data_IF_580438763959
#
_entry.id   IF_580438763959
#
_cell.length_a   1.000
_cell.length_b   1.000
_cell.length_c   1.000
_cell.angle_alpha   90.00
_cell.angle_beta   90.00
_cell.angle_gamma   90.00
#
_symmetry.space_group_name_H-M   'P 1'
#
loop_
_entity.id
_entity.type
_entity.pdbx_description
1 polymer ?
#
# COMPACT_ATOMS: atom_id res chain seq x y z
N UNK A 1 -12.17 -30.44 -7.46
CA UNK A 1 -10.49 -29.64 -7.15
C UNK A 1 -10.63 -28.11 -7.38
N UNK A 2 -11.38 -27.47 -7.17
CA UNK A 2 -11.29 -25.90 -7.06
C UNK A 2 -10.27 -25.31 -6.41
N UNK A 3 -9.42 -24.91 -7.42
CA UNK A 3 -8.38 -23.90 -7.43
C UNK A 3 -9.00 -22.99 -6.39
N UNK A 4 -8.83 -22.43 -5.34
CA UNK A 4 -9.76 -21.34 -4.75
C UNK A 4 -8.54 -20.00 -4.52
N UNK A 5 -8.51 -19.25 -5.58
CA UNK A 5 -8.62 -18.15 -5.79
C UNK A 5 -9.54 -17.26 -5.49
N UNK A 6 -10.06 -16.80 -4.69
CA UNK A 6 -10.95 -15.98 -4.28
C UNK A 6 -10.58 -14.79 -4.54
N UNK A 7 -10.80 -13.83 -5.68
CA UNK A 7 -10.32 -12.65 -6.17
C UNK A 7 -11.22 -11.95 -5.48
N UNK A 8 -11.31 -11.51 -4.41
CA UNK A 8 -12.51 -10.55 -3.73
C UNK A 8 -12.76 -9.58 -4.69
N UNK A 9 -14.51 -10.60 -4.42
CA UNK A 9 -15.53 -9.41 -5.58
C UNK A 9 -15.23 -8.18 -5.00
N UNK A 10 -13.98 -7.34 -5.32
CA UNK A 10 -14.07 -5.65 -5.44
C UNK A 10 -15.30 -5.33 -5.69
N UNK A 11 -16.58 -5.75 -5.94
CA UNK A 11 -18.19 -4.63 -6.58
C UNK A 11 -18.25 -4.34 -5.01
N UNK A 12 -17.83 -2.72 -5.12
CA UNK A 12 -18.58 -1.77 -4.61
C UNK A 12 -18.34 -1.10 -3.35
N UNK A 13 -16.88 -1.20 -2.45
CA UNK A 13 -16.42 -0.78 -1.31
C UNK A 13 -15.17 0.11 -1.55
N UNK A 14 -14.66 0.95 -1.71
CA UNK A 14 -13.95 2.30 -2.35
C UNK A 14 -12.43 1.80 -0.57
N UNK A 15 -13.27 1.93 0.33
CA UNK A 15 -12.97 1.81 1.48
C UNK A 15 -12.51 1.16 2.29
N UNK A 16 -12.72 0.04 1.43
CA UNK A 16 -11.93 -1.82 2.05
C UNK A 16 -11.02 -1.77 0.82
N UNK A 17 -10.96 -1.23 -0.22
CA UNK A 17 -9.59 -1.08 -1.55
C UNK A 17 -8.86 -0.47 -0.94
N UNK A 18 -9.33 0.16 -0.72
CA UNK A 18 -8.26 1.37 0.12
C UNK A 18 -7.08 1.08 1.50
N UNK A 19 -8.13 0.65 2.48
CA UNK A 19 -7.32 0.03 3.58
C UNK A 19 -6.95 -1.22 3.44
N UNK A 20 -6.98 -2.60 2.16
CA UNK A 20 -6.26 -3.60 2.11
C UNK A 20 -5.10 -2.59 0.95
N UNK A 21 -4.57 -1.50 0.38
CA UNK A 21 -3.72 -1.03 -0.34
C UNK A 21 -2.97 -0.77 0.95
N UNK A 22 -3.66 0.44 1.55
CA UNK A 22 -2.57 0.92 2.19
C UNK A 22 -1.56 -0.27 3.05
N UNK A 23 -2.35 -1.20 3.85
CA UNK A 23 -1.97 -1.73 4.79
C UNK A 23 -0.87 -2.94 3.75
N UNK A 24 -1.33 -3.34 2.77
CA UNK A 24 -0.50 -4.11 1.61
C UNK A 24 0.88 -3.50 1.41
N UNK A 25 1.05 -1.82 1.30
CA UNK A 25 2.05 -1.49 0.44
C UNK A 25 3.43 -0.72 1.99
N UNK A 26 2.18 -0.70 3.18
CA UNK A 26 3.15 -0.96 4.56
C UNK A 26 3.52 -1.88 5.13
N UNK A 27 3.21 -2.74 4.78
CA UNK A 27 4.11 -4.15 5.44
C UNK A 27 4.92 -4.72 4.28
N UNK A 28 4.78 -3.93 3.06
CA UNK A 28 5.89 -4.53 1.94
C UNK A 28 7.41 -3.89 2.14
N UNK A 29 6.90 -2.40 2.48
CA UNK A 29 8.36 -1.69 2.89
C UNK A 29 8.48 -1.91 3.96
N UNK A 30 7.97 -1.96 4.94
CA UNK A 30 8.56 -1.96 6.45
C UNK A 30 9.35 -1.37 6.64
N UNK A 31 9.05 0.28 7.31
CA UNK A 31 10.09 1.29 6.95
C UNK A 31 10.41 1.17 8.04
N UNK A 32 11.33 1.75 8.50
CA UNK A 32 12.31 1.93 10.03
C UNK A 32 11.52 3.15 10.38
N UNK A 33 11.31 3.90 9.70
CA UNK A 33 10.74 5.36 10.20
C UNK A 33 9.14 5.62 10.65
N UNK A 34 8.55 3.98 9.88
CA UNK A 34 7.05 4.57 9.41
C UNK A 34 6.72 5.16 8.35
N UNK A 35 5.71 5.34 7.64
CA UNK A 35 5.19 5.73 6.42
C UNK A 35 3.67 6.35 6.91
N UNK A 36 3.39 7.52 6.51
CA UNK A 36 2.00 8.04 6.26
C UNK A 36 1.91 7.75 4.96
N UNK A 37 0.02 7.53 4.66
CA UNK A 37 -0.29 7.44 2.99
C UNK A 37 -1.73 7.94 3.50
N UNK A 38 -1.30 9.19 2.74
CA UNK A 38 -2.67 10.14 2.52
C UNK A 38 -3.58 9.90 1.39
N UNK A 39 -4.91 9.82 1.52
CA UNK A 39 -5.47 9.52 0.14
C UNK A 39 -6.06 11.18 -0.07
N UNK A 40 -5.44 11.29 -1.78
CA UNK A 40 -5.55 12.66 -2.97
C UNK A 40 -7.07 12.52 -3.03
N UNK A 41 -7.98 11.88 -3.13
CA UNK A 41 -8.72 11.13 -4.09
C UNK A 41 -8.58 11.02 -5.40
N UNK A 42 -9.65 11.06 -6.55
CA UNK A 42 -9.19 10.66 -7.94
C UNK A 42 -8.30 9.26 -7.93
N UNK A 43 -8.06 8.52 -7.02
CA UNK A 43 -7.21 7.06 -7.20
C UNK A 43 -5.30 7.72 -6.89
N UNK A 44 -5.08 8.95 -6.48
CA UNK A 44 -4.09 9.33 -5.89
C UNK A 44 -3.77 9.35 -4.34
N UNK A 45 -2.55 9.08 -4.60
CA UNK A 45 -1.88 8.60 -3.34
C UNK A 45 -0.48 9.62 -2.83
N UNK A 46 -0.53 10.28 -1.58
CA UNK A 46 0.50 10.26 -0.99
C UNK A 46 1.41 9.52 -0.14
N UNK A 47 2.52 9.40 -0.16
CA UNK A 47 3.24 8.68 0.74
C UNK A 47 4.29 9.68 1.11
N UNK A 48 4.43 9.70 2.87
CA UNK A 48 5.46 10.33 3.47
C UNK A 48 6.43 9.41 4.28
N UNK A 49 7.28 9.23 3.65
CA UNK A 49 8.68 8.57 4.55
C UNK A 49 9.45 9.36 5.26
N UNK A 50 9.47 8.95 7.15
CA UNK A 50 9.92 9.52 7.95
C UNK A 50 11.74 9.65 7.90
N UNK A 51 11.88 8.67 7.22
CA UNK A 51 12.89 8.10 7.27
C UNK A 51 14.00 8.01 5.31
N UNK A 52 15.38 8.62 5.55
CA UNK A 52 15.36 8.86 4.62
C UNK A 52 16.60 7.67 3.89
N UNK A 53 16.52 6.44 4.18
CA UNK A 53 17.29 5.00 3.87
C UNK A 53 15.89 4.17 3.31
N UNK A 54 14.55 4.68 3.98
CA UNK A 54 13.34 4.05 3.25
C UNK A 54 12.76 4.82 1.88
N UNK A 55 13.27 5.74 1.88
CA UNK A 55 12.93 6.37 0.81
C UNK A 55 13.73 6.02 -0.17
N UNK A 56 15.39 5.76 0.03
CA UNK A 56 16.39 5.23 -1.09
C UNK A 56 16.18 3.70 -1.51
N UNK A 57 15.39 2.97 -0.90
CA UNK A 57 14.93 1.63 -0.88
C UNK A 57 14.16 1.21 -1.57
N UNK A 58 13.05 2.44 -1.48
CA UNK A 58 11.82 2.24 -2.82
C UNK A 58 12.04 2.64 -3.51
N UNK A 59 13.03 4.17 -4.00
CA UNK A 59 13.51 4.15 -5.49
C UNK A 59 14.50 3.47 -5.87
N UNK A 60 15.18 2.41 -5.25
CA UNK A 60 15.92 1.67 -6.04
C UNK A 60 15.58 -0.02 -6.46
N UNK A 61 13.91 -0.04 -6.26
CA UNK A 61 12.65 -0.85 -6.35
C UNK A 61 12.46 -1.97 -5.44
N UNK A 62 13.52 -1.46 -3.80
CA UNK A 62 13.47 -2.71 -2.98
C UNK A 62 12.00 -2.27 -2.45
N UNK A 63 11.40 -3.53 -1.50
CA UNK A 63 11.11 -3.26 -0.21
C UNK A 63 11.47 -2.41 0.67
#
# INVERSE_FOLDING_TARGET
MESGIAYLRLEDNEEEAWNAMRNTMANIWHPLGGVEISDLGEKRFLFRFYHELDIGRVEKGAP
#
